data_IF_998087803501
#
_entry.id   IF_998087803501
#
_cell.length_a   1.000
_cell.length_b   1.000
_cell.length_c   1.000
_cell.angle_alpha   90.00
_cell.angle_beta   90.00
_cell.angle_gamma   90.00
#
_symmetry.space_group_name_H-M   'P 1'
#
loop_
_entity.id
_entity.type
_entity.pdbx_description
1 polymer ?
#
# COMPACT_ATOMS: atom_id res chain seq x y z
N UNK A 1 -3.42 65.34 -28.55
CA UNK A 1 -3.57 65.14 -26.85
C UNK A 1 -4.10 63.35 -26.91
N UNK A 2 -2.92 62.55 -27.15
CA UNK A 2 -3.24 61.23 -27.57
C UNK A 2 -3.11 60.44 -26.01
N UNK A 3 -3.44 60.60 -24.73
CA UNK A 3 -3.23 59.67 -23.75
C UNK A 3 -4.22 58.72 -23.32
N UNK A 4 -4.27 57.67 -23.08
CA UNK A 4 -5.49 56.80 -22.30
C UNK A 4 -5.70 55.42 -23.21
N UNK A 5 -5.98 55.12 -23.98
CA UNK A 5 -6.03 53.88 -24.10
C UNK A 5 -5.57 52.35 -24.15
N UNK A 6 -3.76 52.39 -23.90
CA UNK A 6 -3.35 51.55 -23.75
C UNK A 6 -3.37 50.69 -22.42
N UNK A 7 -2.74 52.11 -21.38
CA UNK A 7 -2.96 51.97 -19.82
C UNK A 7 -4.29 51.11 -19.07
N UNK A 8 -5.13 51.01 -19.44
CA UNK A 8 -6.76 50.45 -19.63
C UNK A 8 -7.00 48.99 -19.98
N UNK A 9 -6.27 48.22 -21.16
CA UNK A 9 -6.09 47.48 -21.70
C UNK A 9 -5.66 46.65 -20.56
N UNK A 10 -4.04 46.97 -20.40
CA UNK A 10 -3.07 46.43 -20.11
C UNK A 10 -3.54 45.91 -17.69
N UNK A 11 -4.39 47.26 -17.42
CA UNK A 11 -4.81 47.11 -15.91
C UNK A 11 -6.16 45.91 -16.01
N UNK A 12 -6.75 46.10 -17.22
CA UNK A 12 -7.99 44.82 -17.47
C UNK A 12 -7.83 43.51 -17.59
N UNK A 13 -6.85 43.22 -18.24
CA UNK A 13 -5.72 41.92 -18.68
C UNK A 13 -5.25 41.66 -17.38
N UNK A 14 -4.53 42.21 -16.43
CA UNK A 14 -3.96 42.29 -15.34
C UNK A 14 -4.88 41.51 -13.89
N UNK A 15 -6.00 42.42 -14.45
CA UNK A 15 -6.69 42.50 -13.17
C UNK A 15 -7.83 40.45 -13.71
N UNK A 16 -7.85 40.25 -14.70
CA UNK A 16 -8.19 38.53 -15.36
C UNK A 16 -6.91 37.99 -14.87
N UNK A 17 -6.00 38.13 -14.91
CA UNK A 17 -4.99 37.24 -14.93
C UNK A 17 -4.75 36.82 -13.01
N UNK A 18 -4.67 38.04 -12.88
CA UNK A 18 -5.36 37.76 -11.14
C UNK A 18 -6.29 37.11 -10.54
N UNK A 19 -7.28 37.14 -11.27
CA UNK A 19 -8.52 36.51 -11.04
C UNK A 19 -8.53 35.05 -11.39
N UNK A 20 -7.66 35.02 -12.37
CA UNK A 20 -7.33 33.44 -12.82
C UNK A 20 -6.28 32.73 -11.90
N UNK A 21 -4.96 33.68 -11.33
CA UNK A 21 -4.58 32.82 -10.10
C UNK A 21 -5.12 32.67 -8.99
N UNK A 22 -6.14 33.51 -8.75
CA UNK A 22 -6.86 33.29 -7.41
C UNK A 22 -7.75 32.44 -7.47
N UNK A 23 -8.35 32.23 -8.42
CA UNK A 23 -9.15 30.74 -9.19
C UNK A 23 -8.35 29.37 -9.06
N UNK A 24 -7.40 29.36 -9.14
CA UNK A 24 -6.51 28.25 -9.05
C UNK A 24 -5.64 27.86 -7.21
N UNK A 25 -6.66 28.74 -6.04
CA UNK A 25 -6.24 28.59 -5.24
C UNK A 25 -6.11 26.40 -4.82
N UNK A 26 -4.82 26.13 -4.81
CA UNK A 26 -4.63 25.02 -4.67
C UNK A 26 -5.26 24.12 -3.63
N UNK A 27 -5.88 23.23 -4.37
CA UNK A 27 -6.51 22.21 -3.54
C UNK A 27 -5.27 21.39 -3.21
N UNK A 28 -4.59 21.77 -1.91
CA UNK A 28 -3.93 21.05 -1.26
C UNK A 28 -4.54 19.70 -0.77
N UNK A 29 -4.40 18.66 -1.92
CA UNK A 29 -4.44 17.01 -1.67
C UNK A 29 -3.83 16.77 -0.15
N UNK A 30 -4.50 17.39 0.71
CA UNK A 30 -4.51 16.20 2.32
C UNK A 30 -3.95 14.72 1.50
N UNK A 31 -2.74 14.56 1.84
CA UNK A 31 -2.30 13.05 1.33
C UNK A 31 -2.76 12.34 2.63
N UNK A 32 -3.92 11.25 1.65
CA UNK A 32 -4.80 10.25 2.80
C UNK A 32 -3.91 9.85 3.74
N UNK A 33 -3.97 9.54 5.36
CA UNK A 33 -3.11 8.87 6.10
C UNK A 33 -3.44 7.21 5.31
N UNK A 34 -2.01 6.79 5.62
CA UNK A 34 -1.84 5.36 5.43
C UNK A 34 -3.00 4.23 6.03
N UNK A 35 -3.88 3.57 5.46
CA UNK A 35 -4.67 2.35 5.97
C UNK A 35 -3.63 1.38 6.75
N UNK A 36 -4.03 0.63 7.92
CA UNK A 36 -3.77 -0.23 8.27
C UNK A 36 -4.56 -1.38 8.15
N UNK A 37 -4.34 -2.79 7.39
CA UNK A 37 -4.74 -3.65 7.07
C UNK A 37 -4.40 -5.14 8.02
N UNK A 38 -4.87 -5.54 8.46
CA UNK A 38 -4.94 -6.93 10.00
C UNK A 38 -4.89 -7.91 8.90
N UNK A 39 -3.94 -8.73 8.67
CA UNK A 39 -3.81 -9.64 7.69
C UNK A 39 -4.52 -11.05 8.34
N UNK A 40 -6.03 -11.39 7.42
CA UNK A 40 -6.63 -12.06 8.40
C UNK A 40 -7.76 -11.63 9.19
N UNK A 41 -7.91 -10.26 9.26
CA UNK A 41 -8.70 -9.84 9.97
C UNK A 41 -8.96 -10.12 11.16
N UNK A 42 -9.99 -11.07 11.62
CA UNK A 42 -9.87 -11.14 13.30
C UNK A 42 -8.97 -12.14 13.55
N UNK A 43 -8.89 -13.39 12.36
CA UNK A 43 -8.29 -14.72 12.72
C UNK A 43 -6.32 -14.08 12.82
N UNK A 44 -6.04 -13.58 12.36
CA UNK A 44 -4.73 -12.80 12.26
C UNK A 44 -3.67 -13.79 11.02
N UNK A 45 -2.44 -13.94 10.77
CA UNK A 45 -1.98 -14.56 10.50
C UNK A 45 -1.89 -16.11 10.87
N UNK A 46 -2.32 -17.25 10.14
CA UNK A 46 -2.70 -18.18 10.81
C UNK A 46 -3.23 -19.06 9.66
N UNK A 47 -3.41 -20.28 9.82
CA UNK A 47 -4.06 -21.27 8.93
C UNK A 47 -5.34 -20.92 8.13
N UNK A 48 -5.38 -21.62 6.87
CA UNK A 48 -6.14 -20.81 6.13
C UNK A 48 -6.31 -19.73 5.55
N UNK A 49 -5.51 -18.81 5.80
CA UNK A 49 -5.29 -17.05 5.37
C UNK A 49 -5.19 -16.89 4.18
N UNK A 50 -5.21 -18.28 3.30
CA UNK A 50 -4.66 -18.17 1.14
C UNK A 50 -5.68 -17.37 0.41
N UNK A 51 -7.35 -17.23 1.13
CA UNK A 51 -8.27 -16.66 0.80
C UNK A 51 -8.54 -14.92 1.18
N UNK A 52 -7.84 -14.93 1.82
CA UNK A 52 -7.26 -13.40 2.30
C UNK A 52 -6.01 -12.71 1.32
N UNK A 53 -6.55 -11.71 0.78
CA UNK A 53 -7.12 -10.20 0.90
C UNK A 53 -8.70 -9.97 0.19
N UNK A 54 -9.18 -11.26 -0.99
CA UNK A 54 -10.05 -11.44 -1.73
C UNK A 54 -10.98 -11.66 -1.27
N UNK A 55 -11.09 -12.63 -0.02
CA UNK A 55 -12.73 -13.01 0.06
C UNK A 55 -12.55 -12.66 1.77
N UNK A 56 -13.88 -12.72 1.90
CA UNK A 56 -15.55 -12.40 1.16
C UNK A 56 -15.51 -11.51 0.76
N UNK A 57 -14.66 -10.27 0.93
CA UNK A 57 -14.51 -8.74 0.66
C UNK A 57 -13.35 -8.64 0.31
N UNK A 58 -12.92 -8.21 -1.13
CA UNK A 58 -11.82 -7.47 -1.69
C UNK A 58 -11.46 -6.13 -0.85
N UNK A 59 -10.31 -6.29 -0.89
CA UNK A 59 -9.45 -4.83 0.19
C UNK A 59 -8.14 -4.22 -1.13
N UNK A 60 -9.01 -2.82 -1.60
CA UNK A 60 -8.26 -2.26 -2.64
C UNK A 60 -6.97 -1.67 -1.41
N UNK A 61 -5.84 -2.32 -1.36
CA UNK A 61 -4.55 -1.72 -1.30
C UNK A 61 -3.83 -0.70 -2.24
N UNK A 62 -3.10 0.38 -1.32
CA UNK A 62 -2.72 1.62 -1.86
C UNK A 62 -0.97 1.51 -1.90
N UNK A 63 -0.31 2.32 -1.99
CA UNK A 63 1.51 2.65 -1.91
C UNK A 63 1.14 3.21 -0.58
N UNK A 64 1.46 2.86 0.54
CA UNK A 64 2.01 3.54 1.75
C UNK A 64 0.71 2.75 2.68
N UNK A 65 -0.11 2.24 2.41
CA UNK A 65 -0.51 1.35 3.50
C UNK A 65 0.21 0.36 4.42
N UNK A 66 -0.31 -0.07 5.39
CA UNK A 66 0.26 -0.99 6.40
C UNK A 66 -0.06 -2.27 6.77
N UNK A 67 0.36 -3.26 5.94
CA UNK A 67 0.04 -4.58 6.69
C UNK A 67 0.10 -4.95 7.85
N UNK A 68 -0.72 -5.19 8.93
CA UNK A 68 -0.21 -5.81 10.21
C UNK A 68 -0.30 -7.50 10.66
N UNK A 69 0.67 -7.91 10.28
CA UNK A 69 0.80 -9.50 10.72
C UNK A 69 0.80 -9.66 11.93
N UNK A 70 -0.24 -10.26 12.85
CA UNK A 70 -0.72 -10.48 14.13
C UNK A 70 -0.27 -12.19 14.62
N UNK A 71 0.50 -12.65 15.43
CA UNK A 71 0.77 -14.21 15.30
C UNK A 71 1.69 -14.50 16.59
N UNK A 72 1.30 -16.20 16.95
CA UNK A 72 2.18 -16.38 17.77
C UNK A 72 3.82 -16.65 17.12
N UNK A 73 4.75 -15.87 17.59
CA UNK A 73 6.30 -15.95 17.21
C UNK A 73 6.89 -17.23 17.47
N UNK A 74 6.41 -18.18 18.07
CA UNK A 74 6.53 -19.30 17.80
C UNK A 74 6.31 -20.51 17.19
N UNK A 75 5.37 -20.08 16.35
CA UNK A 75 4.22 -20.88 15.53
C UNK A 75 4.54 -20.44 14.08
N UNK A 76 4.75 -19.07 14.22
CA UNK A 76 4.71 -18.72 12.15
C UNK A 76 5.85 -17.27 12.01
N UNK A 77 6.47 -16.86 11.16
CA UNK A 77 6.89 -15.72 10.64
C UNK A 77 6.65 -15.05 9.66
N UNK A 78 6.88 -13.79 9.03
CA UNK A 78 6.90 -13.79 8.21
C UNK A 78 7.74 -13.53 6.85
N UNK A 79 8.04 -13.79 5.91
CA UNK A 79 8.80 -13.37 4.39
C UNK A 79 8.30 -13.20 3.25
N UNK A 80 8.61 -11.99 2.93
CA UNK A 80 8.62 -11.48 1.74
C UNK A 80 9.60 -12.35 0.70
N UNK A 81 8.76 -12.25 -0.11
CA UNK A 81 9.19 -13.59 -1.33
C UNK A 81 8.73 -12.68 -2.91
N UNK A 82 9.77 -13.35 -3.54
CA UNK A 82 8.88 -12.98 -4.95
C UNK A 82 8.15 -14.39 -5.59
N UNK A 83 7.72 -14.04 -6.67
CA UNK A 83 6.82 -15.60 -7.15
C UNK A 83 7.22 -16.72 -7.52
N UNK A 84 8.55 -17.13 -7.25
CA UNK A 84 9.67 -18.02 -7.35
C UNK A 84 9.32 -18.72 -5.90
N UNK A 85 9.15 -18.14 -4.55
CA UNK A 85 9.48 -18.03 -3.48
C UNK A 85 8.26 -18.54 -2.47
N UNK A 86 6.81 -17.67 -3.84
CA UNK A 86 5.62 -18.01 -3.24
C UNK A 86 4.92 -19.37 -3.65
N UNK A 87 5.60 -19.44 -5.02
CA UNK A 87 4.73 -20.92 -5.40
C UNK A 87 5.35 -21.89 -4.90
N UNK A 88 7.01 -21.90 -4.63
CA UNK A 88 7.24 -23.52 -3.60
C UNK A 88 7.36 -23.19 -2.27
N UNK A 89 6.67 -21.87 -1.94
CA UNK A 89 6.73 -22.57 -0.25
C UNK A 89 8.45 -21.74 0.17
N UNK A 90 9.00 -21.26 -0.35
CA UNK A 90 10.96 -21.23 -0.07
C UNK A 90 11.33 -19.66 0.12
N UNK A 91 12.05 -19.82 1.25
CA UNK A 91 12.94 -18.21 1.29
C UNK A 91 13.64 -17.79 -0.44
N UNK A 92 12.83 -16.97 -1.39
CA UNK A 92 13.57 -16.91 -2.58
C UNK A 92 13.08 -15.36 -2.38
N UNK A 93 14.18 -14.56 -3.08
CA UNK A 93 15.27 -14.38 -3.24
C UNK A 93 16.03 -14.95 -1.68
N UNK A 94 17.59 -15.18 -1.84
CA UNK A 94 18.15 -15.46 -0.78
C UNK A 94 18.09 -14.54 0.20
N UNK A 95 17.90 -13.10 -0.35
CA UNK A 95 17.95 -12.21 0.77
C UNK A 95 16.47 -11.54 1.08
N UNK A 96 15.60 -12.79 0.61
CA UNK A 96 14.03 -12.36 1.55
C UNK A 96 14.36 -12.22 2.51
N UNK A 97 13.11 -10.61 3.24
CA UNK A 97 13.28 -10.01 4.29
C UNK A 97 12.06 -11.02 5.26
N UNK A 98 12.88 -11.59 6.61
CA UNK A 98 12.31 -11.88 7.26
C UNK A 98 11.84 -11.29 8.61
N UNK A 99 10.23 -11.24 8.91
CA UNK A 99 10.13 -10.96 10.28
C UNK A 99 9.70 -11.86 11.24
N UNK A 100 10.04 -10.97 12.93
CA UNK A 100 9.56 -12.55 13.70
C UNK A 100 8.75 -11.99 14.50
N UNK A 101 8.69 -10.62 14.72
CA UNK A 101 7.92 -9.58 16.02
C UNK A 101 6.94 -10.58 16.63
N UNK A 102 6.10 -11.61 16.04
CA UNK A 102 4.47 -11.29 16.15
C UNK A 102 3.66 -10.64 15.96
N UNK A 103 3.84 -9.43 15.87
CA UNK A 103 2.97 -7.97 15.58
C UNK A 103 3.68 -7.72 14.23
N UNK A 104 4.10 -7.72 13.17
CA UNK A 104 4.84 -7.18 12.24
C UNK A 104 3.83 -6.12 11.48
N UNK A 105 5.03 -4.97 11.04
CA UNK A 105 3.68 -3.81 10.31
C UNK A 105 5.21 -3.37 9.26
N UNK A 106 3.87 -4.17 8.45
CA UNK A 106 4.87 -3.78 6.80
C UNK A 106 4.33 -2.55 5.75
N UNK A 107 4.95 -1.94 5.33
CA UNK A 107 4.50 -0.59 4.95
C UNK A 107 4.08 -1.35 2.88
N UNK A 108 3.49 -1.01 2.83
CA UNK A 108 3.31 -1.29 1.26
C UNK A 108 3.77 -0.70 -0.01
N UNK A 109 4.97 -1.58 -0.94
CA UNK A 109 5.22 -0.67 -1.84
C UNK A 109 4.15 -1.07 -3.07
N UNK A 110 4.30 -0.29 -4.34
CA UNK A 110 3.25 -0.27 -5.29
C UNK A 110 4.21 -2.06 -5.70
N UNK A 111 2.74 -2.57 -6.70
CA UNK A 111 2.87 -3.78 -7.06
C UNK A 111 2.56 -4.76 -7.08
N UNK A 112 3.17 -6.46 -7.51
CA UNK A 112 2.40 -7.28 -6.80
C UNK A 112 3.40 -7.81 -5.67
N UNK A 113 3.00 -8.22 -4.46
CA UNK A 113 3.52 -8.55 -3.21
C UNK A 113 3.17 -10.15 -2.27
N UNK A 114 4.41 -10.35 -2.19
CA UNK A 114 3.99 -12.29 -1.80
C UNK A 114 4.33 -12.17 -0.76
N UNK A 115 3.84 -12.93 0.30
CA UNK A 115 4.30 -12.98 1.75
C UNK A 115 3.70 -14.39 2.05
N UNK A 116 5.09 -15.21 2.92
CA UNK A 116 4.76 -16.29 3.55
C UNK A 116 5.51 -16.45 4.83
N UNK A 117 4.60 -17.66 5.35
CA UNK A 117 5.39 -18.47 6.71
C UNK A 117 6.45 -19.16 6.35
N UNK A 118 8.00 -19.17 6.59
CA UNK A 118 8.81 -20.09 6.64
C UNK A 118 8.94 -20.77 7.56
N UNK A 119 8.25 -21.34 8.55
CA UNK A 119 8.06 -22.18 9.49
C UNK A 119 7.57 -23.55 9.24
N UNK A 120 8.02 -24.92 9.34
CA UNK A 120 7.83 -25.86 8.63
C UNK A 120 6.94 -26.24 6.83
N UNK A 121 6.08 -26.81 7.40
CA UNK A 121 5.00 -26.99 6.14
C UNK A 121 3.71 -26.07 6.16
N UNK A 122 3.89 -25.19 6.91
CA UNK A 122 2.50 -23.96 6.99
C UNK A 122 2.76 -23.12 5.99
N UNK A 123 3.38 -22.89 4.80
CA UNK A 123 2.70 -22.19 3.63
C UNK A 123 1.94 -23.62 2.90
N UNK A 124 2.85 -24.52 2.51
CA UNK A 124 2.08 -25.32 1.67
C UNK A 124 1.00 -26.18 2.25
N UNK A 125 1.32 -26.56 3.32
CA UNK A 125 -0.03 -27.20 4.15
C UNK A 125 -0.98 -26.40 4.73
N UNK A 126 -0.32 -25.96 5.55
CA UNK A 126 -1.67 -24.37 6.09
C UNK A 126 -1.97 -24.04 5.52
N UNK A 127 -1.77 -23.60 4.22
CA UNK A 127 -2.03 -22.01 3.27
C UNK A 127 -1.74 -20.80 4.06
N UNK A 128 -0.89 -20.79 4.78
CA UNK A 128 -0.48 -19.56 5.39
C UNK A 128 0.87 -18.79 4.65
N UNK A 129 -0.34 -18.10 3.27
CA UNK A 129 0.24 -17.46 2.54
C UNK A 129 -0.54 -16.50 1.36
N UNK A 130 0.48 -15.18 1.29
CA UNK A 130 -1.02 -14.30 0.74
C UNK A 130 -0.37 -13.70 -0.87
N UNK A 131 -0.96 -13.09 -1.75
CA UNK A 131 -0.46 -12.53 -2.79
C UNK A 131 -1.84 -11.18 -2.29
N UNK A 132 -0.82 -10.11 -3.22
CA UNK A 132 -2.06 -9.14 -3.20
C UNK A 132 -1.30 -7.84 -3.57
N UNK A 133 -2.14 -7.48 -5.09
CA UNK A 133 -1.40 -6.19 -5.83
C UNK A 133 -1.86 -4.70 -5.25
N UNK A 134 -1.04 -4.12 -4.93
CA UNK A 134 -1.13 -2.73 -4.57
C UNK A 134 -0.94 -1.61 -5.70
N UNK A 135 -1.73 -0.82 -5.53
CA UNK A 135 -2.10 0.40 -6.35
C UNK A 135 -1.23 1.62 -5.84
N UNK A 136 -1.50 2.72 -6.99
CA UNK A 136 -0.81 4.33 -6.52
C UNK A 136 -2.22 4.12 -5.65
#
# INVERSE_FOLDING_TARGET
MARGSSSRKLAEHGLLLVFLMLLQGGVEQAAAKPREWYVGDQKGWTFGVEGWPNLPTFKPFREGDVLVFKYDRAAQNVMQVDDFGFGTCTKHPANATVYDSGNDRIRLSRGLINFISGVSDNCYKGGVKISLTVRP
#
